data_IF_115088389807
#
_entry.id   IF_115088389807
#
_cell.length_a   1.000
_cell.length_b   1.000
_cell.length_c   1.000
_cell.angle_alpha   90.00
_cell.angle_beta   90.00
_cell.angle_gamma   90.00
#
_symmetry.space_group_name_H-M   'P 1'
#
loop_
_entity.id
_entity.type
_entity.pdbx_description
1 polymer ?
#
# COMPACT_ATOMS: atom_id res chain seq x y z
N UNK A 1 29.90 0.78 7.22
CA UNK A 1 29.01 1.65 7.41
C UNK A 1 27.25 1.16 7.36
N UNK A 2 26.71 0.93 8.80
CA UNK A 2 25.31 0.01 8.59
C UNK A 2 24.47 1.67 7.86
N UNK A 3 23.65 1.02 7.24
CA UNK A 3 22.71 1.60 5.90
C UNK A 3 21.95 2.59 7.09
N UNK A 4 21.30 3.77 6.99
CA UNK A 4 20.12 4.67 7.87
C UNK A 4 19.10 3.91 6.99
N UNK A 5 18.19 3.78 8.62
CA UNK A 5 17.05 3.35 8.41
C UNK A 5 16.38 4.13 7.45
N UNK A 6 15.28 3.63 6.67
CA UNK A 6 14.47 4.16 5.60
C UNK A 6 13.03 3.55 5.98
N UNK A 7 12.11 4.76 5.50
CA UNK A 7 10.42 4.08 5.80
C UNK A 7 9.98 4.29 4.14
N UNK A 8 8.82 3.31 3.78
CA UNK A 8 8.14 3.34 3.07
C UNK A 8 7.05 4.17 3.01
N UNK A 9 7.07 4.72 1.96
CA UNK A 9 5.30 5.48 2.18
C UNK A 9 4.72 5.00 0.76
N UNK A 10 3.25 4.46 0.58
CA UNK A 10 2.78 4.42 -0.78
C UNK A 10 1.39 5.15 -0.60
N UNK A 11 1.65 6.13 -1.73
CA UNK A 11 0.69 7.26 -1.75
C UNK A 11 -0.56 6.22 -3.06
N UNK A 12 -1.96 5.81 -2.13
CA UNK A 12 -3.08 5.25 -3.09
C UNK A 12 -4.16 6.01 -2.85
N UNK A 13 -3.97 7.65 -2.59
CA UNK A 13 -5.63 8.24 -2.51
C UNK A 13 -5.83 9.19 -3.92
N UNK A 14 -5.26 8.37 -4.97
CA UNK A 14 -5.63 8.70 -6.29
C UNK A 14 -7.58 8.36 -6.80
N UNK A 15 -8.40 9.13 -6.72
CA UNK A 15 -9.69 9.06 -7.83
C UNK A 15 -9.73 7.88 -9.04
N UNK A 16 -8.53 7.48 -9.39
CA UNK A 16 -8.78 6.18 -10.43
C UNK A 16 -9.58 6.78 -11.46
N UNK A 17 -10.17 7.72 -12.11
CA UNK A 17 -10.78 8.39 -13.36
C UNK A 17 -10.99 7.37 -14.58
N UNK A 18 -9.84 6.87 -15.14
CA UNK A 18 -9.21 5.92 -16.02
C UNK A 18 -9.59 4.29 -16.07
N UNK A 19 -10.21 4.17 -14.89
CA UNK A 19 -10.29 2.42 -14.45
C UNK A 19 -11.57 2.26 -14.09
N UNK A 20 -12.67 3.28 -13.83
CA UNK A 20 -13.84 3.16 -13.48
C UNK A 20 -14.03 2.46 -12.07
N UNK A 21 -12.46 2.05 -11.54
CA UNK A 21 -12.28 1.42 -9.85
C UNK A 21 -10.71 2.37 -9.27
N UNK A 22 -10.72 1.42 -8.27
CA UNK A 22 -9.52 2.38 -7.48
C UNK A 22 -8.76 1.80 -8.28
N UNK A 23 -7.20 2.11 -8.51
CA UNK A 23 -6.57 1.46 -8.74
C UNK A 23 -5.64 0.18 -8.24
N UNK A 24 -5.16 0.99 -7.15
CA UNK A 24 -4.83 0.58 -5.76
C UNK A 24 -5.23 -1.30 -5.03
N UNK A 25 -6.88 -1.49 -5.76
CA UNK A 25 -7.48 -2.48 -5.61
C UNK A 25 -7.75 -3.49 -6.29
N UNK A 26 -6.87 -3.10 -7.90
CA UNK A 26 -7.21 -3.75 -9.17
C UNK A 26 -5.93 -5.29 -9.06
N UNK A 27 -6.89 -6.40 -9.60
CA UNK A 27 -5.82 -7.78 -9.68
C UNK A 27 -4.53 -7.33 -9.93
N UNK A 28 -3.41 -7.92 -9.78
CA UNK A 28 -2.33 -8.23 -10.98
C UNK A 28 -2.40 -9.03 -11.32
N UNK A 29 -2.30 -9.30 -12.94
CA UNK A 29 -2.43 -10.49 -13.78
C UNK A 29 -1.60 -11.68 -13.30
N UNK A 30 -2.38 -12.81 -13.35
CA UNK A 30 -1.29 -13.88 -12.92
C UNK A 30 -1.41 -14.12 -11.44
N UNK A 31 -1.35 -13.19 -10.87
CA UNK A 31 -1.34 -13.56 -9.16
C UNK A 31 -2.88 -13.33 -8.16
N UNK A 32 -3.80 -12.60 -9.11
CA UNK A 32 -5.10 -12.17 -8.62
C UNK A 32 -4.80 -10.99 -7.67
N UNK A 33 -3.64 -10.67 -7.14
CA UNK A 33 -3.59 -10.43 -5.52
C UNK A 33 -3.69 -8.39 -5.86
N UNK A 34 -4.38 -7.55 -4.70
CA UNK A 34 -4.46 -6.32 -5.21
C UNK A 34 -3.17 -5.45 -5.60
N UNK A 35 -3.08 -4.72 -6.46
CA UNK A 35 -1.64 -3.90 -6.43
C UNK A 35 -0.95 -3.42 -5.91
N UNK A 36 -1.73 -3.15 -4.50
CA UNK A 36 -1.44 -2.38 -3.66
C UNK A 36 -0.23 -3.58 -2.57
N UNK A 37 -1.20 -4.52 -2.18
CA UNK A 37 -0.11 -5.51 -1.70
C UNK A 37 0.76 -6.12 -2.15
N UNK A 38 1.09 -6.11 -3.91
CA UNK A 38 1.83 -6.53 -4.55
C UNK A 38 3.20 -5.45 -4.42
N UNK A 39 3.11 -4.37 -4.32
CA UNK A 39 3.68 -3.22 -4.48
C UNK A 39 4.53 -2.88 -2.87
N UNK A 40 4.00 -3.20 -1.69
CA UNK A 40 4.07 -3.73 -0.32
C UNK A 40 5.08 -4.34 -0.30
N UNK A 41 4.75 -5.60 -0.45
CA UNK A 41 5.14 -7.01 -0.35
C UNK A 41 6.45 -6.55 -1.29
N UNK A 42 6.84 -6.03 -2.18
CA UNK A 42 8.47 -5.85 -3.30
C UNK A 42 8.92 -4.60 -2.72
N UNK A 43 8.77 -3.88 -1.74
CA UNK A 43 9.11 -2.83 -1.17
C UNK A 43 10.19 -3.11 0.19
N UNK A 44 8.42 -3.60 0.98
CA UNK A 44 8.68 -4.06 2.21
C UNK A 44 9.86 -4.46 2.76
N UNK A 45 10.88 -5.51 1.99
CA UNK A 45 11.68 -6.12 2.43
C UNK A 45 12.89 -5.31 1.96
N UNK A 46 12.62 -3.98 1.54
CA UNK A 46 13.51 -2.77 0.66
C UNK A 46 14.53 -2.27 2.17
N UNK A 47 13.00 -1.69 2.80
CA UNK A 47 13.00 -0.82 3.31
C UNK A 47 12.57 -1.43 4.85
N UNK A 48 12.98 -0.28 6.36
CA UNK A 48 13.10 -1.00 7.71
C UNK A 48 11.35 -1.27 8.07
N UNK A 49 11.25 -0.75 9.10
CA UNK A 49 10.32 -1.31 10.22
C UNK A 49 8.92 -0.31 9.64
N UNK A 50 9.22 0.31 9.03
CA UNK A 50 7.91 1.93 9.11
C UNK A 50 7.32 1.26 7.29
N UNK A 51 5.94 1.36 7.30
CA UNK A 51 5.24 1.58 6.13
C UNK A 51 3.93 2.68 6.80
N UNK A 52 4.17 3.19 6.07
CA UNK A 52 3.20 4.63 5.75
C UNK A 52 2.02 4.52 4.37
N UNK A 53 0.37 4.08 4.62
CA UNK A 53 -0.08 4.05 3.23
C UNK A 53 -1.21 5.34 3.39
N UNK A 54 -0.94 5.75 2.53
CA UNK A 54 -1.37 7.13 2.03
C UNK A 54 -3.12 7.19 1.02
N UNK A 55 -3.98 7.08 1.73
CA UNK A 55 -5.39 6.82 0.56
C UNK A 55 -6.75 7.83 1.35
N UNK A 56 -7.57 7.78 0.72
CA UNK A 56 -8.57 8.61 0.53
C UNK A 56 -10.22 7.65 0.89
N UNK A 57 -9.70 6.56 1.31
CA UNK A 57 -10.98 5.74 1.51
C UNK A 57 -10.62 4.59 2.41
N UNK A 58 -11.55 4.00 3.29
CA UNK A 58 -11.11 2.95 4.05
C UNK A 58 -11.10 1.52 3.67
N UNK A 59 -11.59 1.60 2.28
CA UNK A 59 -11.10 0.21 1.66
C UNK A 59 -9.70 -0.48 1.13
N UNK A 60 -8.85 0.15 0.96
CA UNK A 60 -7.83 0.24 0.85
C UNK A 60 -7.28 0.47 1.73
N UNK A 61 -7.36 0.68 3.26
CA UNK A 61 -7.24 0.30 4.30
C UNK A 61 -6.98 -1.17 5.00
N UNK A 62 -8.12 -1.43 4.68
CA UNK A 62 -8.76 -2.82 4.83
C UNK A 62 -8.21 -3.89 4.19
N UNK A 63 -7.64 -3.60 2.82
CA UNK A 63 -7.11 -4.53 2.30
C UNK A 63 -5.85 -4.36 2.40
N UNK A 64 -4.92 -3.31 3.30
CA UNK A 64 -3.62 -3.37 3.46
C UNK A 64 -3.42 -4.55 5.01
N UNK A 65 -4.35 -3.62 5.68
CA UNK A 65 -4.43 -4.22 7.77
C UNK A 65 -4.48 -5.45 7.62
N UNK A 66 -4.86 -6.45 7.15
CA UNK A 66 -4.69 -7.72 7.50
C UNK A 66 -3.39 -8.21 8.12
N UNK A 67 -2.47 -7.60 7.72
CA UNK A 67 -1.47 -8.57 7.49
C UNK A 67 0.00 -7.32 8.70
N UNK A 68 -0.38 -6.55 8.73
CA UNK A 68 0.55 -5.61 9.29
C UNK A 68 0.39 -4.47 10.27
N UNK A 69 1.28 -4.31 11.46
CA UNK A 69 1.34 -3.12 12.40
C UNK A 69 1.13 -1.54 11.77
N UNK A 70 -0.08 -1.77 11.58
CA UNK A 70 -0.35 -0.03 10.71
C UNK A 70 -1.15 0.61 11.82
N UNK A 71 -0.97 1.56 11.52
CA UNK A 71 -1.97 3.05 12.46
C UNK A 71 -2.64 3.79 10.91
N UNK A 72 -4.01 3.79 10.75
CA UNK A 72 -4.94 4.81 10.29
C UNK A 72 -4.62 5.40 10.96
N UNK A 73 -4.52 6.45 10.23
CA UNK A 73 -5.33 8.25 10.55
C UNK A 73 -6.26 8.55 9.18
N UNK A 74 -7.32 8.75 9.66
CA UNK A 74 -8.40 9.54 9.05
C UNK A 74 -8.20 11.17 9.32
N UNK A 75 -9.12 11.55 8.14
CA UNK A 75 -9.42 12.79 7.96
C UNK A 75 -10.46 13.25 9.11
#
# INVERSE_FOLDING_TARGET
MSTPPVSLIVLAGGKSRRMGQPKALLPVPGSGEPLIRHVIRRLIALVGEELIVVTNTPTIWQTVSAHLAATFLAD
#
